data_IF_172800078076
#
_entry.id   IF_172800078076
#
_cell.length_a   1.000
_cell.length_b   1.000
_cell.length_c   1.000
_cell.angle_alpha   90.00
_cell.angle_beta   90.00
_cell.angle_gamma   90.00
#
_symmetry.space_group_name_H-M   'P 1'
#
loop_
_entity.id
_entity.type
_entity.pdbx_description
1 polymer ?
#
# COMPACT_ATOMS: atom_id res chain seq x y z
N UNK A 1 -2.54 17.24 7.92
CA UNK A 1 -2.45 15.95 6.95
C UNK A 1 -2.08 16.00 5.58
N UNK A 2 -1.05 16.06 4.92
CA UNK A 2 -0.62 15.61 3.69
C UNK A 2 -1.32 14.45 3.24
N UNK A 3 -2.92 14.72 2.09
CA UNK A 3 -3.17 13.91 1.17
C UNK A 3 -2.19 13.78 0.28
N UNK A 4 -0.93 12.71 0.56
CA UNK A 4 -0.43 12.00 -0.79
C UNK A 4 -0.97 11.49 -1.81
N UNK A 5 -1.96 12.04 -2.61
CA UNK A 5 -2.74 11.45 -3.48
C UNK A 5 -2.29 10.65 -4.41
N UNK A 6 -1.31 10.40 -4.19
CA UNK A 6 -0.50 9.70 -5.50
C UNK A 6 0.51 8.51 -4.79
N UNK A 7 0.67 7.32 -5.12
CA UNK A 7 1.49 6.18 -4.41
C UNK A 7 2.90 6.68 -5.23
N UNK A 8 4.20 6.87 -4.70
CA UNK A 8 5.59 7.11 -4.95
C UNK A 8 6.26 5.88 -4.98
N UNK A 9 7.17 5.89 -5.97
CA UNK A 9 8.12 4.63 -6.09
C UNK A 9 9.52 4.49 -4.47
N UNK A 10 9.68 3.25 -4.79
CA UNK A 10 10.28 2.81 -3.80
C UNK A 10 11.97 3.49 -3.62
N UNK A 11 12.46 4.03 -4.63
CA UNK A 11 13.42 4.67 -4.25
C UNK A 11 13.01 6.41 -4.22
N UNK A 12 11.94 7.12 -4.39
CA UNK A 12 11.80 8.18 -3.72
C UNK A 12 10.94 8.00 -2.27
N UNK A 13 10.62 7.12 -1.66
CA UNK A 13 10.60 7.11 -0.51
C UNK A 13 11.35 6.72 0.78
N UNK A 14 12.74 6.11 -0.30
CA UNK A 14 14.01 5.85 0.40
C UNK A 14 14.59 7.33 0.27
N UNK A 15 14.31 7.74 -1.07
CA UNK A 15 14.97 9.38 -0.40
C UNK A 15 14.35 10.25 0.41
N UNK A 16 12.85 10.56 0.30
CA UNK A 16 12.06 11.21 1.99
C UNK A 16 12.51 10.61 3.26
N UNK A 17 12.20 9.61 3.09
CA UNK A 17 12.93 9.00 4.70
C UNK A 17 14.79 9.61 4.83
N UNK A 18 15.24 9.26 3.90
CA UNK A 18 16.57 9.13 4.41
C UNK A 18 16.54 10.98 4.90
N UNK A 19 15.39 11.97 3.95
CA UNK A 19 15.42 13.59 4.04
C UNK A 19 15.22 13.52 5.75
N UNK A 20 13.95 13.18 6.29
CA UNK A 20 13.53 13.14 7.01
C UNK A 20 14.63 12.65 8.36
N UNK A 21 15.29 11.26 8.37
CA UNK A 21 16.63 10.99 9.31
C UNK A 21 17.51 12.00 9.44
N UNK A 22 17.75 12.43 8.21
CA UNK A 22 18.82 13.52 8.19
C UNK A 22 18.29 14.98 8.93
N UNK A 23 17.10 15.40 9.05
CA UNK A 23 16.37 16.07 9.76
C UNK A 23 16.45 16.16 10.97
N UNK A 24 15.71 15.06 11.58
CA UNK A 24 15.77 14.18 13.09
C UNK A 24 17.50 14.88 13.75
N UNK A 25 18.32 13.97 13.23
CA UNK A 25 19.78 14.21 13.21
C UNK A 25 20.00 16.02 12.98
N UNK A 26 19.52 16.88 12.66
CA UNK A 26 20.41 17.47 12.71
C UNK A 26 20.76 18.80 13.81
N UNK A 27 21.40 19.40 13.31
CA UNK A 27 21.91 20.50 14.82
C UNK A 27 20.76 21.74 14.92
N UNK A 28 20.48 21.94 14.01
CA UNK A 28 19.32 22.83 14.01
C UNK A 28 17.86 22.58 14.81
N UNK A 29 18.24 23.25 16.21
CA UNK A 29 16.53 22.59 17.11
C UNK A 29 15.43 22.83 16.56
N UNK A 30 15.18 23.76 15.36
CA UNK A 30 13.57 24.02 15.15
C UNK A 30 13.18 22.88 14.40
N UNK A 31 14.42 22.66 13.27
CA UNK A 31 14.31 21.52 12.21
C UNK A 31 13.95 20.06 13.06
N UNK A 32 14.76 19.79 13.68
CA UNK A 32 15.20 18.92 14.21
C UNK A 32 13.44 18.94 15.25
N UNK A 33 12.74 19.76 15.55
CA UNK A 33 11.83 19.52 16.76
C UNK A 33 10.50 19.22 15.57
N UNK A 34 10.55 20.02 14.40
CA UNK A 34 9.81 19.69 12.67
C UNK A 34 9.51 18.39 12.46
N UNK A 35 10.75 17.83 12.48
CA UNK A 35 10.78 16.21 12.38
C UNK A 35 10.35 15.74 13.08
N UNK A 36 10.76 15.45 14.02
CA UNK A 36 10.34 14.69 15.44
C UNK A 36 8.61 14.87 15.50
N UNK A 37 8.35 16.20 15.40
CA UNK A 37 6.88 16.23 15.33
C UNK A 37 5.67 15.05 14.31
N UNK A 38 6.53 15.45 13.21
CA UNK A 38 5.85 14.63 12.21
C UNK A 38 6.01 13.13 12.32
N UNK A 39 6.80 12.28 12.75
CA UNK A 39 6.94 10.62 12.94
C UNK A 39 6.95 10.52 14.36
N UNK A 40 6.33 11.32 15.16
CA UNK A 40 5.97 10.91 16.93
C UNK A 40 4.54 10.70 16.49
N UNK A 41 3.88 11.44 15.64
CA UNK A 41 2.32 10.64 15.84
C UNK A 41 2.07 9.12 15.32
N UNK A 42 3.41 8.61 14.55
CA UNK A 42 3.45 6.85 13.40
C UNK A 42 3.81 6.54 14.48
N UNK A 43 5.18 6.84 15.38
CA UNK A 43 5.78 6.14 16.44
C UNK A 43 4.63 5.96 17.46
N UNK A 44 4.36 6.76 17.62
CA UNK A 44 2.81 6.27 18.63
C UNK A 44 1.91 5.06 18.35
N UNK A 45 1.49 5.13 17.03
CA UNK A 45 0.10 4.75 16.48
C UNK A 45 0.92 3.04 16.15
N UNK A 46 2.08 2.84 16.71
CA UNK A 46 2.89 1.46 16.71
C UNK A 46 3.28 1.45 17.68
N UNK A 47 2.85 1.94 18.92
CA UNK A 47 3.48 1.93 20.37
C UNK A 47 4.54 1.79 20.57
N UNK A 48 5.75 2.43 19.80
CA UNK A 48 7.36 2.85 20.47
C UNK A 48 6.98 4.46 20.69
N UNK A 49 8.00 4.21 21.67
CA UNK A 49 8.41 5.46 21.69
C UNK A 49 10.29 5.52 22.10
N UNK A 50 10.51 6.44 21.27
CA UNK A 50 12.11 6.16 20.98
C UNK A 50 12.87 7.92 21.50
N UNK A 51 13.67 7.77 21.83
CA UNK A 51 14.39 9.16 21.98
C UNK A 51 14.68 9.61 20.56
N UNK A 52 15.10 10.91 20.07
CA UNK A 52 15.43 11.30 18.86
C UNK A 52 16.97 10.49 18.45
N UNK A 53 17.61 10.23 18.73
CA UNK A 53 18.99 9.42 18.83
C UNK A 53 18.40 7.77 18.41
N UNK A 54 17.66 7.02 18.90
CA UNK A 54 16.86 6.19 18.48
C UNK A 54 16.44 5.83 17.10
N UNK A 55 15.90 6.88 16.83
CA UNK A 55 15.72 6.95 15.21
C UNK A 55 16.26 6.28 13.94
N UNK A 56 16.15 5.06 13.54
CA UNK A 56 16.63 4.46 12.98
C UNK A 56 16.06 5.00 10.97
N UNK A 57 16.80 4.78 10.55
CA UNK A 57 16.02 4.91 8.76
C UNK A 57 14.40 3.89 8.57
N UNK A 58 14.75 2.85 9.06
CA UNK A 58 13.18 2.10 8.95
C UNK A 58 12.22 2.72 9.70
N UNK A 59 12.41 2.91 10.78
CA UNK A 59 11.23 4.07 11.49
C UNK A 59 10.70 4.89 9.92
N UNK A 60 11.80 5.70 9.59
CA UNK A 60 11.21 6.81 8.63
C UNK A 60 10.44 5.67 7.44
N UNK A 61 10.84 5.46 7.27
CA UNK A 61 10.13 4.37 5.65
C UNK A 61 8.88 4.16 6.54
N UNK A 62 8.68 3.03 7.62
CA UNK A 62 7.24 2.93 8.09
C UNK A 62 6.57 4.02 7.87
N UNK A 63 6.92 4.91 8.58
CA UNK A 63 5.90 6.72 8.53
C UNK A 63 5.37 6.87 7.28
N UNK A 64 6.29 6.85 6.59
CA UNK A 64 5.66 7.00 4.59
C UNK A 64 4.82 5.76 4.20
N UNK A 65 5.19 4.85 4.73
CA UNK A 65 4.40 3.48 4.20
C UNK A 65 2.83 3.68 4.81
N UNK A 66 3.04 3.93 6.11
CA UNK A 66 1.71 4.54 6.92
C UNK A 66 1.06 5.42 6.12
N UNK A 67 1.76 6.58 5.89
CA UNK A 67 0.88 7.70 5.23
C UNK A 67 0.75 7.66 4.31
N UNK A 68 0.77 6.39 2.89
CA UNK A 68 0.20 6.47 1.86
C UNK A 68 -1.03 4.76 2.64
N UNK A 69 -0.88 4.76 3.66
CA UNK A 69 -2.08 3.82 4.07
C UNK A 69 -1.63 2.75 3.84
N UNK A 70 -0.86 1.83 3.78
CA UNK A 70 0.18 0.62 4.29
C UNK A 70 0.67 0.42 5.65
N UNK A 71 0.04 -0.60 5.48
CA UNK A 71 0.45 -1.48 7.50
C UNK A 71 2.10 -1.25 8.17
N UNK A 72 2.68 -1.56 6.99
CA UNK A 72 4.50 -1.30 7.03
C UNK A 72 5.17 -1.00 5.71
N UNK A 73 6.30 -1.07 6.12
CA UNK A 73 7.25 -0.71 5.00
C UNK A 73 7.98 -2.27 4.49
N UNK A 74 7.35 -3.00 4.89
CA UNK A 74 7.60 -4.99 4.12
C UNK A 74 6.21 -4.80 3.01
N UNK A 75 5.53 -4.41 3.44
CA UNK A 75 4.10 -4.29 2.70
C UNK A 75 3.77 -3.38 1.24
N UNK A 76 4.59 -2.22 2.24
CA UNK A 76 5.06 -1.02 0.70
C UNK A 76 5.64 -1.60 -0.45
N UNK A 77 6.72 -2.36 -0.03
CA UNK A 77 8.05 -2.76 -0.62
C UNK A 77 7.39 -4.10 -1.57
N UNK A 78 6.47 -5.00 -0.56
CA UNK A 78 5.91 -6.39 -1.68
C UNK A 78 4.92 -6.05 -2.73
N UNK A 79 3.80 -4.71 -2.37
CA UNK A 79 3.29 -4.01 -3.47
C UNK A 79 4.12 -3.88 -4.55
N UNK A 80 5.30 -2.79 -4.85
CA UNK A 80 5.76 -2.73 -5.89
C UNK A 80 6.86 -3.26 -7.08
N UNK A 81 7.24 -4.50 -5.53
CA UNK A 81 7.77 -5.90 -6.26
C UNK A 81 6.97 -6.74 -6.97
N UNK A 82 6.13 -7.40 -6.67
CA UNK A 82 5.00 -8.31 -6.82
C UNK A 82 3.59 -7.70 -6.84
N UNK A 83 3.09 -6.40 -7.11
CA UNK A 83 1.38 -6.49 -6.98
C UNK A 83 1.88 -5.46 -7.77
N UNK A 84 2.27 -5.98 -9.64
CA UNK A 84 2.55 -4.95 -10.85
C UNK A 84 1.33 -3.81 -11.01
N UNK A 85 1.64 -2.79 -11.34
CA UNK A 85 1.08 -1.53 -11.14
C UNK A 85 -0.01 -2.09 -12.42
N UNK A 86 0.35 -2.51 -13.71
CA UNK A 86 -0.31 -2.77 -14.58
C UNK A 86 -1.05 -3.78 -14.69
N UNK A 87 -1.07 -4.76 -13.67
CA UNK A 87 -1.67 -6.56 -14.20
C UNK A 87 -2.82 -6.41 -14.86
N UNK A 88 -4.17 -5.50 -13.67
CA UNK A 88 -5.08 -5.77 -14.05
C UNK A 88 -5.51 -4.72 -15.39
N UNK A 89 -5.77 -4.90 -16.77
CA UNK A 89 -6.28 -4.08 -17.82
C UNK A 89 -7.91 -3.60 -17.32
N UNK A 90 -8.23 -2.53 -17.06
CA UNK A 90 -9.46 -2.09 -16.52
C UNK A 90 -10.25 -2.60 -18.04
N UNK A 91 -11.29 -3.00 -18.19
CA UNK A 91 -12.32 -2.99 -19.85
C UNK A 91 -13.49 -2.20 -19.26
N UNK A 92 -14.06 -1.63 -20.41
CA UNK A 92 -14.94 -0.87 -20.94
C UNK A 92 -16.25 -1.98 -20.47
N UNK A 93 -17.60 -1.45 -19.40
CA UNK A 93 -18.92 -2.39 -19.41
C UNK A 93 -18.49 -2.64 -17.89
N UNK A 94 -17.80 -3.33 -17.15
CA UNK A 94 -17.91 -3.01 -15.67
C UNK A 94 -17.64 -1.52 -14.91
N UNK A 95 -18.64 -2.01 -14.17
CA UNK A 95 -18.58 -0.93 -12.98
C UNK A 95 -17.16 -0.53 -11.81
N UNK A 96 -16.24 0.15 -11.86
CA UNK A 96 -15.15 -0.02 -11.27
C UNK A 96 -15.40 1.06 -10.61
N UNK A 97 -15.00 1.26 -9.05
CA UNK A 97 -14.82 2.63 -8.32
C UNK A 97 -13.01 2.93 -8.26
N UNK A 98 -13.09 4.05 -8.91
CA UNK A 98 -11.51 5.05 -8.82
C UNK A 98 -11.22 5.50 -7.22
N UNK A 99 -9.83 5.00 -7.20
CA UNK A 99 -9.10 6.16 -6.23
C UNK A 99 -7.64 6.22 -6.59
N UNK A 100 -7.35 7.37 -6.26
CA UNK A 100 -5.85 7.76 -6.30
C UNK A 100 -4.85 7.63 -5.57
N UNK A 101 -5.84 7.41 -3.90
CA UNK A 101 -5.33 7.21 -2.18
C UNK A 101 -5.17 5.59 -1.93
N UNK A 102 -4.44 5.08 -1.85
CA UNK A 102 -4.76 3.61 -1.50
C UNK A 102 -5.51 3.66 -0.31
N UNK A 103 -5.35 4.70 0.84
CA UNK A 103 -6.27 4.00 2.30
C UNK A 103 -7.69 4.96 2.12
N UNK A 104 -8.10 5.28 0.98
CA UNK A 104 -9.55 5.73 0.93
C UNK A 104 -9.91 4.49 0.05
N UNK A 105 -9.61 3.76 -0.67
CA UNK A 105 -9.40 2.47 -1.30
C UNK A 105 -9.62 1.47 -0.19
N UNK A 106 -9.42 1.69 0.56
CA UNK A 106 -8.76 -0.17 1.24
C UNK A 106 -10.07 0.31 2.91
N UNK A 107 -10.76 1.46 2.86
CA UNK A 107 -11.47 2.17 3.74
C UNK A 107 -12.92 1.81 3.01
N UNK A 108 -13.01 1.51 1.50
CA UNK A 108 -14.55 1.49 0.77
C UNK A 108 -14.06 -0.08 0.63
N UNK A 109 -13.35 -0.75 0.35
CA UNK A 109 -13.21 -1.93 0.40
C UNK A 109 -13.88 -2.85 1.65
N UNK A 110 -13.75 -2.25 2.86
CA UNK A 110 -14.15 -2.58 4.08
C UNK A 110 -15.41 -2.28 4.13
N UNK A 111 -16.05 -1.33 3.72
CA UNK A 111 -17.30 -1.27 4.07
C UNK A 111 -18.33 -1.02 3.12
N UNK A 112 -18.03 -1.50 1.39
CA UNK A 112 -18.45 -2.18 0.28
C UNK A 112 -18.61 -3.63 -0.05
N UNK A 113 -17.02 -3.67 0.55
CA UNK A 113 -16.56 -5.00 0.22
C UNK A 113 -16.09 -5.03 -1.65
N UNK A 114 -16.45 -6.10 -2.32
CA UNK A 114 -15.58 -5.53 -3.59
C UNK A 114 -14.12 -6.01 -3.83
N UNK A 115 -13.51 -6.46 -4.78
CA UNK A 115 -12.43 -6.64 -5.08
C UNK A 115 -11.19 -5.59 -5.30
N UNK A 116 -10.26 -5.22 -4.41
CA UNK A 116 -9.51 -3.86 -4.80
C UNK A 116 -8.01 -4.72 -5.61
N UNK A 117 -7.98 -3.70 -6.45
CA UNK A 117 -6.76 -4.12 -7.51
C UNK A 117 -5.98 -2.67 -7.91
N UNK A 118 -4.68 -2.79 -8.06
CA UNK A 118 -3.87 -2.21 -8.68
C UNK A 118 -4.57 -1.75 -10.07
N UNK A 119 -3.87 -0.27 -10.47
CA UNK A 119 -3.78 0.15 -11.44
C UNK A 119 -2.55 1.07 -12.06
N UNK A 120 -1.62 1.17 -12.29
CA UNK A 120 -0.66 2.26 -12.77
C UNK A 120 -0.51 2.94 -11.44
N UNK A 121 -0.81 4.35 -11.10
CA UNK A 121 -0.41 4.72 -9.82
C UNK A 121 -1.98 4.51 -9.10
N UNK A 122 -2.97 4.00 -9.38
CA UNK A 122 -3.98 4.47 -9.08
C UNK A 122 -4.91 2.52 -8.42
N UNK A 123 -5.81 2.71 -8.06
CA UNK A 123 -6.47 1.90 -7.44
C UNK A 123 -7.65 1.76 -7.98
N UNK A 124 -8.81 0.42 -7.74
CA UNK A 124 -9.52 0.23 -8.15
C UNK A 124 -10.94 -1.13 -7.45
N UNK A 125 -11.82 -0.76 -6.59
CA UNK A 125 -12.37 -1.88 -6.67
C UNK A 125 -13.56 -2.23 -7.93
N UNK A 126 -13.73 -3.56 -8.19
CA UNK A 126 -14.09 -4.16 -9.20
C UNK A 126 -15.07 -5.17 -8.40
N UNK A 127 -16.16 -5.55 -9.44
CA UNK A 127 -17.48 -6.30 -8.67
C UNK A 127 -16.69 -7.86 -9.65
N UNK A 128 -17.69 -9.31 -9.09
CA UNK A 128 -17.49 -10.43 -9.61
C UNK A 128 -17.22 -10.83 -10.76
N UNK A 129 -17.95 -9.84 -11.42
CA UNK A 129 -17.83 -10.10 -12.87
C UNK A 129 -16.65 -9.67 -13.46
N UNK A 130 -16.15 -8.60 -13.19
CA UNK A 130 -15.22 -8.67 -13.72
C UNK A 130 -13.84 -9.39 -12.95
N UNK A 131 -13.83 -10.22 -11.98
CA UNK A 131 -12.74 -11.45 -11.82
C UNK A 131 -12.87 -12.80 -12.76
N UNK A 132 -13.90 -12.68 -12.82
CA UNK A 132 -14.82 -14.11 -13.76
C UNK A 132 -13.85 -13.52 -15.46
N UNK A 133 -14.51 -12.31 -15.95
CA UNK A 133 -13.84 -11.57 -16.50
C UNK A 133 -12.14 -12.26 -17.55
N UNK A 134 -11.46 -11.63 -16.19
CA UNK A 134 -10.24 -12.01 -15.98
C UNK A 134 -9.96 -13.84 -15.97
N UNK A 135 -10.99 -14.77 -16.14
CA UNK A 135 -10.82 -15.90 -16.18
C UNK A 135 -10.80 -16.78 -14.81
N UNK A 136 -10.44 -16.24 -13.63
CA UNK A 136 -10.50 -16.53 -11.98
C UNK A 136 -11.65 -16.27 -11.74
N UNK A 137 -11.57 -17.60 -10.55
CA UNK A 137 -12.40 -17.96 -10.06
C UNK A 137 -13.21 -16.72 -8.63
N UNK A 138 -14.17 -16.35 -9.25
CA UNK A 138 -14.02 -15.16 -8.09
C UNK A 138 -14.54 -15.87 -6.67
N UNK A 139 -15.29 -17.05 -6.18
CA UNK A 139 -15.44 -18.12 -5.16
C UNK A 139 -14.10 -18.53 -4.14
N UNK A 140 -12.95 -18.20 -5.39
CA UNK A 140 -11.69 -19.08 -4.80
C UNK A 140 -11.46 -18.42 -3.35
N UNK A 141 -11.63 -19.78 -2.81
CA UNK A 141 -10.80 -19.21 -1.41
C UNK A 141 -10.11 -18.30 -0.68
N UNK A 142 -8.94 -18.04 -1.87
CA UNK A 142 -7.94 -17.29 -1.93
C UNK A 142 -8.01 -16.00 -1.53
N UNK A 143 -9.06 -15.23 -2.39
CA UNK A 143 -9.77 -14.41 -2.43
C UNK A 143 -10.05 -14.16 -1.01
N UNK A 144 -10.67 -14.79 -0.43
CA UNK A 144 -11.35 -14.25 0.76
C UNK A 144 -10.13 -14.44 2.31
N UNK A 145 -8.71 -14.84 2.08
CA UNK A 145 -7.59 -15.60 2.17
C UNK A 145 -6.69 -14.23 2.59
N UNK A 146 -7.08 -13.39 1.42
CA UNK A 146 -6.04 -11.90 1.55
C UNK A 146 -7.08 -11.07 1.40
N UNK A 147 -8.01 -10.81 2.21
CA UNK A 147 -9.10 -10.49 2.47
C UNK A 147 -9.53 -8.80 0.79
N UNK A 148 -9.70 -9.74 0.09
CA UNK A 148 -10.28 -9.61 -1.06
C UNK A 148 -9.07 -7.60 -1.84
N UNK A 149 -8.35 -8.14 -1.24
CA UNK A 149 -6.91 -7.33 -0.93
C UNK A 149 -5.57 -7.48 -2.13
N UNK A 150 -5.51 -7.22 -3.23
CA UNK A 150 -4.33 -7.62 -4.37
C UNK A 150 -3.29 -6.60 -3.60
N UNK A 151 -3.58 -5.46 -3.24
CA UNK A 151 -2.40 -4.47 -3.52
C UNK A 151 -1.43 -4.96 -1.78
N UNK A 152 -2.51 -5.46 -1.14
CA UNK A 152 -1.91 -5.86 0.81
C UNK A 152 -2.51 -6.97 0.95
N UNK A 153 -1.63 -8.09 0.25
CA UNK A 153 -2.51 -9.25 0.96
C UNK A 153 -2.52 -9.89 2.23
N UNK A 154 -3.21 -10.39 3.09
CA UNK A 154 -2.78 -10.50 4.52
C UNK A 154 -2.69 -11.93 4.62
N UNK A 155 -2.67 -13.36 3.12
CA UNK A 155 -2.27 -14.52 3.38
C UNK A 155 -1.44 -14.27 2.03
N UNK A 156 0.20 -14.25 1.89
CA UNK A 156 1.22 -14.44 0.81
C UNK A 156 1.08 -15.34 0.23
N UNK A 157 0.52 -17.01 0.85
CA UNK A 157 0.70 -18.06 0.18
C UNK A 157 -0.42 -18.34 -0.84
N UNK A 158 -1.89 -17.64 -0.71
CA UNK A 158 -3.23 -17.61 -1.48
C UNK A 158 -3.04 -16.60 -2.50
N UNK A 159 -1.87 -15.15 -2.19
CA UNK A 159 -1.91 -14.28 -3.05
C UNK A 159 -1.36 -14.41 -4.56
N UNK A 160 -0.13 -15.89 -3.61
CA UNK A 160 0.97 -16.36 -4.58
C UNK A 160 -0.09 -17.50 -5.78
N UNK A 161 -0.92 -17.92 -5.01
CA UNK A 161 -1.93 -19.06 -5.98
C UNK A 161 -2.43 -18.36 -6.64
N UNK A 162 -3.77 -17.30 -6.57
CA UNK A 162 -4.16 -16.50 -7.30
C UNK A 162 -3.21 -16.30 -8.65
N UNK A 163 -2.39 -15.60 -7.99
CA UNK A 163 -1.17 -15.09 -9.02
C UNK A 163 -1.05 -15.91 -10.29
N UNK A 164 -0.49 -16.90 -9.67
CA UNK A 164 0.02 -18.30 -10.70
C UNK A 164 -1.09 -18.59 -11.71
N UNK A 165 -2.52 -18.48 -10.59
CA UNK A 165 -3.79 -18.68 -11.73
C UNK A 165 -3.15 -18.30 -13.10
N UNK A 166 -3.93 -16.62 -12.11
CA UNK A 166 -3.78 -15.54 -13.70
C UNK A 166 -2.75 -15.14 -14.44
N UNK A 167 -1.36 -15.61 -13.88
CA UNK A 167 -0.23 -15.98 -14.96
C UNK A 167 -0.84 -17.12 -16.05
N UNK A 168 -1.15 -18.21 -15.67
CA UNK A 168 -1.27 -19.51 -16.66
C UNK A 168 -2.67 -19.29 -17.64
N UNK A 169 -3.73 -17.87 -17.36
CA UNK A 169 -4.36 -17.44 -18.27
C UNK A 169 -4.04 -17.01 -19.42
N UNK A 170 -2.72 -16.36 -19.15
CA UNK A 170 -2.35 -15.06 -19.78
C UNK A 170 -1.03 -15.50 -20.96
N UNK A 171 -1.33 -17.27 -20.99
CA UNK A 171 -0.11 -17.24 -21.64
C UNK A 171 -0.72 -18.10 -22.98
#
# INVERSE_FOLDING_TARGET
MNNSSRIISLSEIKIQAQILLKKINSSDHKLKADALAKIAGYLKSINLELAAEDIQLKHCLGYFAADYGFANWANYKFYFEHSQLSKFIPQGGFFNQWFSNYREAKAILKASGGYLLPYQQQFFICERGYIEYLGLNPDDENWRKIAYNWVEPENLISWQELNQAYANLKQ
#
